data_IF_109997823711
#
_entry.id   IF_109997823711
#
_cell.length_a   1.000
_cell.length_b   1.000
_cell.length_c   1.000
_cell.angle_alpha   90.00
_cell.angle_beta   90.00
_cell.angle_gamma   90.00
#
_symmetry.space_group_name_H-M   'P 1'
#
loop_
_entity.id
_entity.type
_entity.pdbx_description
1 polymer ?
#
# COMPACT_ATOMS: atom_id res chain seq x y z
N UNK A 1 -4.44 -2.64 -30.94
CA UNK A 1 -4.23 -3.89 -30.10
C UNK A 1 -4.50 -4.87 -29.63
N UNK A 2 -3.77 -6.34 -30.59
CA UNK A 2 -5.06 -6.72 -30.61
C UNK A 2 -4.95 -7.56 -29.12
N UNK A 3 -5.81 -7.65 -27.99
CA UNK A 3 -5.72 -8.27 -26.98
C UNK A 3 -6.29 -9.84 -27.02
N UNK A 4 -5.34 -10.86 -27.59
CA UNK A 4 -4.67 -11.85 -27.38
C UNK A 4 -5.40 -12.49 -25.86
N UNK A 5 -6.94 -12.65 -26.06
CA UNK A 5 -7.63 -13.58 -24.90
C UNK A 5 -6.77 -14.41 -24.51
N UNK A 6 -5.99 -14.99 -23.89
CA UNK A 6 -5.38 -16.10 -23.20
C UNK A 6 -6.74 -16.88 -22.51
N UNK A 7 -7.07 -17.85 -23.17
CA UNK A 7 -8.11 -19.01 -23.06
C UNK A 7 -7.46 -19.43 -21.67
N UNK A 8 -8.26 -19.46 -20.35
CA UNK A 8 -7.94 -19.92 -19.26
C UNK A 8 -7.28 -21.74 -19.50
N UNK A 9 -6.58 -22.31 -18.57
CA UNK A 9 -5.84 -23.68 -18.98
C UNK A 9 -6.88 -24.63 -18.14
N UNK A 10 -7.64 -25.21 -18.76
CA UNK A 10 -8.83 -26.38 -18.55
C UNK A 10 -8.31 -27.38 -17.15
N UNK A 11 -8.88 -27.48 -16.50
CA UNK A 11 -8.86 -28.43 -15.44
C UNK A 11 -8.11 -30.00 -15.76
N UNK A 12 -8.05 -30.64 -16.44
CA UNK A 12 -8.22 -31.80 -17.23
C UNK A 12 -6.57 -31.92 -17.84
N UNK A 13 -6.56 -30.68 -18.43
CA UNK A 13 -5.26 -30.28 -18.58
C UNK A 13 -3.94 -29.66 -17.65
N UNK A 14 -4.53 -29.14 -16.57
CA UNK A 14 -3.42 -29.73 -15.35
C UNK A 14 -3.30 -30.35 -15.04
N UNK A 15 -4.02 -31.56 -14.60
CA UNK A 15 -4.60 -32.59 -14.30
C UNK A 15 -3.37 -33.90 -14.99
N UNK A 16 -3.71 -33.76 -16.40
CA UNK A 16 -2.88 -34.49 -17.65
C UNK A 16 -1.12 -33.93 -17.25
N UNK A 17 -1.37 -32.94 -16.85
CA UNK A 17 0.10 -32.03 -16.75
C UNK A 17 1.21 -32.41 -15.11
N UNK A 18 -0.06 -32.71 -14.38
CA UNK A 18 1.01 -33.48 -12.67
C UNK A 18 1.02 -34.99 -12.73
N UNK A 19 -0.07 -35.15 -13.75
CA UNK A 19 -0.25 -36.80 -14.07
C UNK A 19 1.04 -37.21 -14.45
N UNK A 20 1.77 -37.18 -15.19
CA UNK A 20 2.66 -37.20 -16.41
C UNK A 20 3.98 -36.86 -15.69
N UNK A 21 4.10 -36.46 -14.37
CA UNK A 21 5.29 -36.23 -14.20
C UNK A 21 5.61 -36.99 -13.07
N UNK A 22 4.19 -37.32 -11.87
CA UNK A 22 4.91 -37.84 -10.70
C UNK A 22 4.91 -37.45 -9.54
N UNK A 23 4.98 -36.23 -9.01
CA UNK A 23 5.17 -35.35 -8.01
C UNK A 23 3.74 -34.92 -7.82
N UNK A 24 3.54 -35.25 -6.67
CA UNK A 24 2.87 -34.47 -5.37
C UNK A 24 3.05 -33.36 -5.11
N UNK A 25 1.72 -32.09 -4.90
CA UNK A 25 1.66 -31.31 -3.94
C UNK A 25 2.70 -31.08 -2.57
N UNK A 26 2.62 -32.54 -2.18
CA UNK A 26 3.88 -32.64 -0.91
C UNK A 26 5.27 -32.25 -1.27
N UNK A 27 5.54 -33.16 -2.35
CA UNK A 27 6.82 -32.92 -2.64
C UNK A 27 7.39 -31.82 -3.37
N UNK A 28 6.95 -31.17 -3.92
CA UNK A 28 6.96 -29.87 -4.11
C UNK A 28 6.68 -29.08 -3.16
N UNK A 29 6.18 -29.19 -1.54
CA UNK A 29 6.31 -28.24 -0.27
C UNK A 29 7.47 -28.76 0.80
N UNK A 30 8.19 -29.98 0.64
CA UNK A 30 9.42 -30.82 0.81
C UNK A 30 10.37 -30.08 -0.03
N UNK A 31 10.29 -30.01 -1.25
CA UNK A 31 11.20 -29.49 -1.94
C UNK A 31 11.48 -28.01 -1.47
N UNK A 32 10.82 -26.78 -1.55
CA UNK A 32 10.68 -25.71 -0.67
C UNK A 32 11.40 -26.03 0.43
N UNK A 33 11.07 -26.92 1.25
CA UNK A 33 12.05 -26.87 2.59
C UNK A 33 13.04 -27.48 2.23
N UNK A 34 13.70 -27.79 0.85
CA UNK A 34 15.42 -28.11 0.29
C UNK A 34 16.00 -26.37 0.12
N UNK A 35 15.40 -25.46 -0.61
CA UNK A 35 15.79 -24.57 -1.19
C UNK A 35 16.91 -23.99 0.60
N UNK A 36 18.56 -23.42 0.14
CA UNK A 36 18.74 -22.88 0.79
C UNK A 36 18.36 -21.50 1.79
N UNK A 37 18.57 -21.37 3.17
CA UNK A 37 18.01 -20.39 3.96
C UNK A 37 18.05 -19.37 3.47
N UNK A 38 19.64 -19.10 3.01
CA UNK A 38 19.13 -17.59 1.87
C UNK A 38 18.36 -17.53 1.13
N UNK A 39 17.95 -18.25 0.39
CA UNK A 39 17.15 -17.67 -0.84
C UNK A 39 15.96 -18.00 0.23
N UNK A 40 15.46 -18.38 1.09
CA UNK A 40 13.92 -18.16 1.77
C UNK A 40 14.50 -17.36 3.04
N UNK A 41 15.48 -16.27 2.64
CA UNK A 41 15.62 -15.17 3.82
C UNK A 41 14.72 -14.08 3.00
N UNK A 42 13.67 -13.71 2.54
CA UNK A 42 12.85 -12.55 3.17
C UNK A 42 12.39 -13.16 4.32
N UNK A 43 12.84 -12.57 5.93
CA UNK A 43 12.27 -12.55 6.83
C UNK A 43 10.87 -12.55 6.76
N UNK A 44 9.70 -13.55 6.49
CA UNK A 44 8.51 -13.65 5.56
C UNK A 44 7.39 -12.71 6.37
N UNK A 45 7.46 -11.41 6.06
CA UNK A 45 6.08 -10.70 6.53
C UNK A 45 5.05 -11.47 6.79
N UNK A 46 4.62 -11.20 7.70
CA UNK A 46 3.08 -12.31 7.86
C UNK A 46 2.59 -11.82 7.32
N UNK A 47 2.13 -12.97 6.24
CA UNK A 47 1.00 -12.95 4.96
C UNK A 47 -0.61 -11.88 5.98
N UNK A 48 -1.01 -10.97 5.77
CA UNK A 48 -2.09 -10.29 6.27
C UNK A 48 -3.32 -10.67 5.58
N UNK A 49 -3.27 -11.39 4.13
CA UNK A 49 -4.65 -11.46 3.66
C UNK A 49 -4.58 -12.51 2.59
N UNK A 50 -5.13 -13.18 1.97
CA UNK A 50 -5.35 -13.90 0.68
C UNK A 50 -4.47 -13.21 -0.64
N UNK A 51 -4.72 -12.04 -0.48
CA UNK A 51 -4.19 -11.40 -1.61
C UNK A 51 -2.67 -11.06 -1.41
N UNK A 52 -2.11 -11.10 -0.13
CA UNK A 52 -0.71 -10.89 -0.15
C UNK A 52 -0.12 -11.98 -0.02
N UNK A 53 -0.33 -12.93 0.34
CA UNK A 53 -0.40 -14.37 -0.17
C UNK A 53 -0.24 -15.03 -1.24
N UNK A 54 -0.77 -14.50 -2.72
CA UNK A 54 -0.95 -15.17 -3.88
C UNK A 54 0.67 -14.14 -3.77
N UNK A 55 0.70 -12.74 -3.62
CA UNK A 55 1.83 -12.18 -4.37
C UNK A 55 3.30 -12.54 -3.16
N UNK A 56 3.23 -12.97 -2.27
CA UNK A 56 4.40 -13.25 -1.71
C UNK A 56 4.68 -14.79 -2.29
N UNK A 57 3.81 -15.72 -2.54
CA UNK A 57 3.93 -16.82 -3.15
C UNK A 57 4.32 -16.58 -4.44
N UNK A 58 3.91 -15.78 -5.52
CA UNK A 58 4.25 -15.41 -6.39
C UNK A 58 5.90 -15.12 -6.97
N UNK A 59 6.36 -14.19 -5.31
CA UNK A 59 7.77 -13.59 -5.63
C UNK A 59 8.52 -14.84 -5.93
N UNK A 60 8.13 -15.79 -4.10
CA UNK A 60 8.89 -17.01 -4.17
C UNK A 60 9.01 -17.64 -5.28
N UNK A 61 8.08 -17.88 -6.39
CA UNK A 61 8.08 -18.62 -7.57
C UNK A 61 9.34 -17.97 -8.62
N UNK A 62 9.27 -16.14 -8.34
CA UNK A 62 10.17 -15.73 -9.46
C UNK A 62 11.46 -15.50 -8.95
N UNK A 63 11.83 -15.95 -7.54
CA UNK A 63 13.23 -16.15 -6.93
C UNK A 63 13.19 -17.48 -7.64
N UNK A 64 13.04 -18.72 -7.63
CA UNK A 64 12.97 -20.09 -7.93
C UNK A 64 13.08 -19.94 -9.84
N UNK A 65 12.28 -19.76 -9.93
CA UNK A 65 12.57 -19.55 -11.44
C UNK A 65 14.04 -18.79 -12.17
N UNK A 66 14.40 -17.93 -11.44
CA UNK A 66 15.58 -17.03 -11.65
C UNK A 66 16.66 -18.03 -10.80
N UNK A 67 17.18 -18.93 -9.87
CA UNK A 67 17.91 -19.88 -9.45
C UNK A 67 18.28 -20.75 -10.67
N UNK A 68 16.71 -21.24 -10.59
CA UNK A 68 16.93 -22.37 -11.85
C UNK A 68 17.71 -21.42 -13.43
N UNK A 69 17.49 -20.72 -13.93
CA UNK A 69 17.91 -20.31 -15.09
C UNK A 69 19.64 -20.04 -14.54
N UNK A 70 20.12 -19.69 -13.33
CA UNK A 70 21.65 -19.76 -12.76
C UNK A 70 22.12 -20.83 -12.99
N UNK A 71 20.93 -21.91 -12.51
CA UNK A 71 21.88 -23.23 -12.86
C UNK A 71 21.89 -24.11 -14.14
N UNK A 72 23.02 -24.30 -14.64
CA UNK A 72 23.19 -25.53 -15.75
C UNK A 72 23.31 -26.75 -15.94
N UNK A 73 22.99 -27.70 -14.94
CA UNK A 73 22.58 -29.04 -14.28
C UNK A 73 21.23 -29.59 -14.40
N UNK A 74 21.18 -30.54 -14.11
CA UNK A 74 19.71 -31.53 -13.58
C UNK A 74 19.40 -31.00 -12.78
N UNK A 75 19.79 -30.27 -11.18
CA UNK A 75 18.84 -29.42 -10.75
C UNK A 75 18.07 -28.59 -10.89
N UNK A 76 18.55 -27.69 -12.19
CA UNK A 76 17.53 -26.49 -13.10
C UNK A 76 16.28 -27.11 -13.58
N UNK A 77 16.27 -28.23 -14.04
CA UNK A 77 15.00 -29.47 -14.74
C UNK A 77 14.08 -29.10 -13.38
N UNK A 78 14.43 -29.57 -12.22
CA UNK A 78 13.76 -30.26 -11.17
C UNK A 78 13.13 -28.50 -10.62
N UNK A 79 14.19 -27.26 -10.57
CA UNK A 79 13.29 -26.27 -10.32
C UNK A 79 12.48 -25.81 -11.28
N UNK A 80 12.79 -25.84 -12.37
CA UNK A 80 11.54 -25.09 -13.52
C UNK A 80 10.47 -26.38 -13.39
N UNK A 81 10.48 -27.55 -12.91
CA UNK A 81 9.48 -28.44 -12.70
C UNK A 81 8.76 -27.93 -11.96
N UNK A 82 9.04 -28.14 -10.46
CA UNK A 82 8.72 -27.67 -9.14
C UNK A 82 8.16 -25.93 -9.21
N UNK A 83 9.30 -25.12 -9.68
CA UNK A 83 8.16 -23.21 -10.53
C UNK A 83 6.69 -23.73 -11.40
N UNK A 84 6.64 -24.37 -12.17
CA UNK A 84 5.88 -24.72 -12.88
C UNK A 84 4.58 -24.43 -12.36
N UNK A 85 4.27 -26.01 -11.39
CA UNK A 85 3.68 -26.72 -10.97
C UNK A 85 2.86 -25.80 -9.82
N UNK A 86 3.77 -25.34 -8.96
CA UNK A 86 3.16 -23.86 -8.51
C UNK A 86 2.62 -22.63 -8.88
N UNK A 87 3.26 -22.38 -10.37
CA UNK A 87 2.41 -21.76 -11.19
C UNK A 87 0.94 -21.77 -11.82
N UNK A 88 1.00 -23.15 -11.71
CA UNK A 88 -0.14 -23.23 -12.08
C UNK A 88 -1.18 -23.63 -10.48
N UNK A 89 -1.03 -24.02 -9.56
CA UNK A 89 -1.18 -23.62 -8.14
C UNK A 89 -1.82 -21.79 -8.08
N UNK A 90 -0.81 -21.17 -8.44
CA UNK A 90 -1.23 -19.94 -8.12
C UNK A 90 -2.47 -19.80 -8.93
N UNK A 91 -2.44 -19.99 -10.15
CA UNK A 91 -3.14 -19.32 -11.14
C UNK A 91 -4.35 -19.64 -10.78
N UNK A 92 -4.57 -21.03 -10.26
CA UNK A 92 -5.97 -21.53 -9.62
C UNK A 92 -6.41 -20.34 -8.40
N UNK A 93 -5.50 -20.55 -7.77
CA UNK A 93 -5.75 -19.82 -6.02
C UNK A 93 -6.27 -17.95 -6.88
N UNK A 94 -5.75 -17.35 -8.32
CA UNK A 94 -5.92 -15.65 -8.66
C UNK A 94 -7.20 -16.27 -9.27
N UNK A 95 -7.65 -16.84 -10.06
CA UNK A 95 -9.12 -16.92 -10.25
C UNK A 95 -9.88 -17.49 -9.11
N UNK A 96 -9.47 -18.11 -8.05
CA UNK A 96 -10.71 -18.06 -6.92
C UNK A 96 -10.75 -16.62 -6.49
N UNK A 97 -9.58 -16.51 -6.10
CA UNK A 97 -9.63 -14.85 -5.47
C UNK A 97 -10.22 -14.03 -6.13
N UNK A 98 -10.22 -13.87 -7.81
CA UNK A 98 -10.52 -13.01 -8.67
C UNK A 98 -9.51 -12.14 -9.05
N UNK A 99 -8.95 -11.72 -10.66
CA UNK A 99 -8.00 -11.10 -10.86
C UNK A 99 -8.46 -9.32 -10.47
N UNK A 100 -9.30 -9.32 -10.45
CA UNK A 100 -10.21 -7.90 -10.19
C UNK A 100 -9.90 -7.58 -8.70
N UNK A 101 -9.97 -8.26 -7.76
CA UNK A 101 -9.34 -8.00 -6.23
C UNK A 101 -7.76 -8.13 -5.92
N UNK A 102 -7.07 -8.57 -6.64
CA UNK A 102 -5.55 -8.83 -7.12
C UNK A 102 -5.37 -7.21 -7.54
N UNK A 103 -5.84 -6.59 -8.83
CA UNK A 103 -5.72 -5.31 -9.24
C UNK A 103 -6.18 -3.72 -8.31
N UNK A 104 -7.02 -3.95 -7.64
CA UNK A 104 -7.54 -2.90 -6.84
C UNK A 104 -6.93 -3.24 -5.61
N UNK A 105 -6.25 -4.38 -4.87
CA UNK A 105 -5.03 -4.48 -4.01
C UNK A 105 -3.87 -3.77 -4.03
N UNK A 106 -3.15 -4.18 -5.55
CA UNK A 106 -2.00 -3.18 -6.08
C UNK A 106 -2.47 -1.83 -6.23
N UNK A 107 -3.41 -1.80 -6.76
CA UNK A 107 -3.97 -0.02 -6.61
C UNK A 107 -3.70 0.58 -5.78
N UNK A 108 -4.28 0.48 -4.43
CA UNK A 108 -4.45 1.04 -3.25
C UNK A 108 -3.21 0.74 -2.81
N UNK A 109 -2.45 0.04 -3.02
CA UNK A 109 -0.98 0.18 -2.29
C UNK A 109 0.18 0.96 -3.19
N UNK A 110 -0.05 0.98 -4.74
CA UNK A 110 0.19 2.08 -5.33
C UNK A 110 -0.10 3.50 -4.71
N UNK A 111 -1.26 3.69 -4.00
CA UNK A 111 -1.84 5.26 -3.69
C UNK A 111 -1.04 4.98 -2.45
N UNK A 112 -0.21 4.66 -1.88
CA UNK A 112 0.49 4.29 -0.56
C UNK A 112 1.73 5.05 -0.57
N UNK A 113 1.91 6.21 0.05
CA UNK A 113 3.48 6.16 0.37
C UNK A 113 4.32 5.17 0.71
N UNK A 114 5.40 4.88 -0.26
CA UNK A 114 6.92 3.94 -0.19
C UNK A 114 6.86 3.30 0.90
N UNK A 115 6.49 3.68 2.24
CA UNK A 115 6.55 3.39 3.76
C UNK A 115 5.96 2.83 4.13
N UNK A 116 4.60 2.62 3.74
CA UNK A 116 3.29 2.48 3.92
C UNK A 116 2.86 0.76 3.09
N UNK A 117 3.58 1.08 2.42
CA UNK A 117 3.27 -0.35 1.50
C UNK A 117 3.64 -1.73 2.06
N UNK A 118 2.68 -2.85 1.38
CA UNK A 118 2.62 -3.88 2.00
C UNK A 118 4.16 -4.62 1.29
N UNK A 119 5.20 -5.02 1.54
CA UNK A 119 6.15 -6.02 1.02
C UNK A 119 5.56 -6.17 -0.15
N UNK A 120 5.01 -7.49 0.08
CA UNK A 120 4.64 -7.94 -1.45
C UNK A 120 4.14 -7.56 -2.74
N UNK A 121 3.36 -6.65 -2.57
CA UNK A 121 3.29 -5.21 -2.99
C UNK A 121 3.97 -4.44 -3.66
N UNK A 122 4.73 -3.60 -2.82
CA UNK A 122 5.93 -2.93 -3.09
C UNK A 122 6.84 -3.74 -4.22
N UNK A 123 7.10 -4.95 -4.01
CA UNK A 123 7.97 -6.14 -5.22
C UNK A 123 7.19 -5.91 -6.29
N UNK A 124 5.93 -6.20 -6.48
CA UNK A 124 5.16 -6.37 -7.61
C UNK A 124 5.30 -4.61 -8.15
N UNK A 125 5.11 -3.47 -7.70
CA UNK A 125 5.02 -2.76 -7.79
C UNK A 125 6.43 -2.08 -8.50
N UNK A 126 7.31 -2.55 -7.47
CA UNK A 126 8.97 -2.14 -8.14
C UNK A 126 9.44 -2.53 -9.54
N UNK A 127 8.68 -3.99 -9.72
CA UNK A 127 8.87 -5.00 -10.60
C UNK A 127 8.27 -4.38 -12.24
N UNK A 128 7.04 -3.70 -11.80
CA UNK A 128 5.99 -2.85 -12.81
C UNK A 128 6.89 -1.98 -13.71
N UNK A 129 8.11 -1.11 -12.93
CA UNK A 129 8.80 -0.03 -12.76
C UNK A 129 10.13 -0.32 -13.83
N UNK A 130 10.10 -1.59 -14.06
CA UNK A 130 11.29 -2.13 -14.07
C UNK A 130 11.85 -1.54 -15.88
N UNK A 131 12.83 -1.26 -16.18
CA UNK A 131 13.64 -0.73 -17.60
C UNK A 131 12.98 -1.79 -18.58
N UNK A 132 11.87 -1.76 -19.50
CA UNK A 132 11.29 -3.13 -20.51
C UNK A 132 12.62 -3.84 -21.25
N UNK A 133 14.06 -2.62 -21.14
CA UNK A 133 14.99 -4.12 -21.74
C UNK A 133 15.71 -4.75 -21.00
N UNK A 134 15.65 -4.81 -19.85
CA UNK A 134 16.06 -5.86 -18.67
C UNK A 134 15.83 -7.24 -19.35
N UNK A 135 16.51 -8.03 -19.33
CA UNK A 135 15.98 -9.63 -19.51
C UNK A 135 15.28 -9.90 -17.89
N UNK A 136 14.57 -11.10 -17.60
CA UNK A 136 13.88 -11.61 -16.48
C UNK A 136 14.95 -11.72 -15.37
N UNK A 137 16.16 -12.31 -15.71
CA UNK A 137 17.24 -12.35 -14.71
C UNK A 137 17.70 -11.16 -14.18
N UNK A 138 17.89 -10.33 -15.16
CA UNK A 138 18.31 -8.81 -14.63
C UNK A 138 17.49 -8.27 -13.72
N UNK A 139 16.12 -7.55 -14.52
CA UNK A 139 14.48 -7.04 -14.02
C UNK A 139 14.82 -7.93 -12.30
N UNK A 140 15.06 -9.00 -12.34
CA UNK A 140 14.53 -9.71 -10.70
C UNK A 140 15.54 -9.21 -10.24
N UNK A 141 17.01 -9.37 -9.99
CA UNK A 141 18.03 -9.02 -9.38
C UNK A 141 17.68 -7.75 -9.15
N UNK A 142 17.51 -6.69 -10.10
CA UNK A 142 17.18 -5.07 -9.76
C UNK A 142 16.42 -5.35 -9.02
N UNK A 143 15.31 -5.56 -9.50
CA UNK A 143 13.71 -5.43 -8.20
C UNK A 143 13.90 -5.83 -6.88
N UNK A 144 14.77 -7.39 -7.12
CA UNK A 144 15.55 -7.52 -5.38
C UNK A 144 15.81 -6.59 -4.81
N UNK A 145 16.87 -6.10 -5.40
CA UNK A 145 17.81 -5.41 -4.50
C UNK A 145 17.48 -4.11 -4.14
N UNK A 146 16.28 -3.32 -4.96
CA UNK A 146 14.97 -2.00 -4.93
C UNK A 146 14.48 -2.49 -3.41
N UNK A 147 13.94 -3.62 -3.38
CA UNK A 147 12.96 -3.88 -2.67
C UNK A 147 14.38 -4.38 -1.09
N UNK A 148 15.17 -4.77 -1.45
CA UNK A 148 15.95 -5.11 0.03
C UNK A 148 16.16 -2.91 0.39
N UNK A 149 16.61 -2.26 -0.28
CA UNK A 149 17.10 -1.08 0.13
C UNK A 149 15.83 -0.42 0.57
N UNK A 150 14.52 -0.40 0.01
CA UNK A 150 13.30 -0.44 0.46
C UNK A 150 13.25 -0.76 1.84
N UNK A 151 13.29 -2.22 2.18
CA UNK A 151 12.99 -2.40 2.85
C UNK A 151 13.71 -2.07 4.51
N UNK A 152 15.21 -2.05 4.15
CA UNK A 152 16.47 -1.49 5.22
C UNK A 152 15.80 0.38 5.45
N UNK A 153 15.44 0.86 4.19
CA UNK A 153 14.77 2.28 4.95
C UNK A 153 13.02 1.90 5.51
N UNK A 154 12.52 1.27 5.12
CA UNK A 154 11.45 1.28 6.33
C UNK A 154 11.13 0.58 7.57
N UNK A 155 12.31 -0.12 7.82
CA UNK A 155 12.81 -0.68 8.85
C UNK A 155 13.16 0.01 9.95
N UNK A 156 13.86 1.13 9.34
CA UNK A 156 14.53 2.06 10.59
C UNK A 156 14.03 1.92 11.46
N UNK A 157 14.35 2.19 12.62
CA UNK A 157 13.81 2.04 13.94
C UNK A 157 13.39 3.68 13.91
N UNK A 158 13.54 4.63 13.78
CA UNK A 158 13.03 6.00 13.74
C UNK A 158 12.25 6.69 12.66
N UNK A 159 11.58 5.56 11.37
CA UNK A 159 11.12 6.14 11.19
C UNK A 159 9.71 5.26 11.15
N UNK A 160 9.83 4.19 11.80
CA UNK A 160 8.58 3.08 11.59
C UNK A 160 7.13 3.94 12.72
N UNK A 161 7.69 4.44 13.43
CA UNK A 161 7.03 5.87 14.40
C UNK A 161 6.14 6.91 13.49
N UNK A 162 7.24 7.42 12.51
CA UNK A 162 6.81 8.53 11.47
C UNK A 162 5.86 8.17 11.07
N UNK A 163 4.25 8.74 10.61
CA UNK A 163 3.24 8.81 9.54
C UNK A 163 4.13 9.38 8.35
N UNK A 164 4.64 8.56 7.65
CA UNK A 164 4.76 9.32 6.58
C UNK A 164 3.57 9.89 5.49
N UNK A 165 3.26 11.30 6.53
CA UNK A 165 2.31 12.14 5.76
C UNK A 165 2.49 12.84 4.23
N UNK A 166 2.51 11.68 3.33
CA UNK A 166 1.72 12.54 2.53
C UNK A 166 0.30 12.54 2.54
N UNK A 167 -0.33 13.98 2.48
CA UNK A 167 -1.92 14.28 2.08
C UNK A 167 -2.06 13.25 0.66
N UNK A 168 -2.72 13.07 0.32
CA UNK A 168 -3.55 12.68 -1.18
C UNK A 168 -2.59 13.60 -1.86
N UNK A 169 -2.79 14.65 -1.63
CA UNK A 169 -1.83 16.51 -2.19
C UNK A 169 -0.57 15.90 -2.60
N UNK A 170 0.22 15.04 -1.66
CA UNK A 170 1.65 15.18 -1.84
C UNK A 170 2.01 14.00 -2.63
N UNK A 171 1.57 12.66 -2.26
CA UNK A 171 1.62 11.83 -3.01
C UNK A 171 1.69 12.33 -4.97
N UNK A 172 0.49 12.82 -5.11
CA UNK A 172 0.10 13.41 -6.25
C UNK A 172 1.28 14.16 -6.74
N UNK A 173 1.80 15.40 -5.96
CA UNK A 173 2.78 16.65 -6.24
C UNK A 173 4.26 15.55 -6.85
N UNK A 174 4.48 14.52 -6.09
CA UNK A 174 5.40 13.56 -6.57
C UNK A 174 5.51 13.01 -8.24
N UNK A 175 4.23 12.74 -8.75
CA UNK A 175 3.86 12.27 -10.13
C UNK A 175 3.73 13.31 -10.96
N UNK A 176 3.84 14.65 -10.42
CA UNK A 176 3.44 15.91 -11.27
C UNK A 176 5.14 16.36 -12.18
N UNK A 177 5.23 16.66 -12.97
CA UNK A 177 6.21 16.92 -13.47
C UNK A 177 6.34 18.87 -13.92
N UNK A 178 7.35 19.31 -12.49
CA UNK A 178 7.11 20.63 -12.28
C UNK A 178 8.45 20.89 -13.71
N UNK A 179 7.91 21.84 -14.67
CA UNK A 179 8.58 22.51 -15.61
C UNK A 179 9.38 23.45 -15.36
N UNK A 180 10.41 23.88 -15.65
CA UNK A 180 11.77 24.26 -14.78
C UNK A 180 12.34 25.24 -16.01
N UNK A 181 12.35 25.67 -17.26
CA UNK A 181 12.52 26.42 -18.20
C UNK A 181 11.43 26.81 -18.93
N UNK A 182 11.17 27.75 -19.29
CA UNK A 182 10.59 28.41 -20.43
C UNK A 182 10.16 28.06 -21.96
N UNK A 183 11.42 27.12 -22.04
CA UNK A 183 12.00 26.67 -23.22
C UNK A 183 11.22 25.13 -23.31
N UNK A 184 10.80 25.07 -21.63
CA UNK A 184 10.13 23.09 -21.96
C UNK A 184 8.87 23.22 -21.74
N UNK A 185 8.62 24.76 -22.04
CA UNK A 185 6.98 24.71 -21.49
C UNK A 185 6.18 24.74 -22.81
N UNK A 186 4.78 24.55 -23.65
CA UNK A 186 4.16 24.67 -24.48
C UNK A 186 3.80 25.96 -24.59
N UNK A 187 3.11 25.97 -23.69
CA UNK A 187 2.45 27.99 -23.24
C UNK A 187 3.42 28.49 -22.38
N UNK A 188 3.07 29.68 -22.35
CA UNK A 188 3.46 30.50 -21.58
C UNK A 188 2.74 30.74 -20.35
N UNK A 189 1.83 30.47 -20.11
CA UNK A 189 0.36 31.01 -19.41
C UNK A 189 -0.51 29.96 -18.57
N UNK A 190 -1.07 30.26 -17.73
CA UNK A 190 -1.62 28.72 -17.34
C UNK A 190 -3.06 29.05 -17.71
N UNK A 191 -3.42 28.37 -18.46
CA UNK A 191 -5.14 28.10 -19.56
C UNK A 191 -6.50 28.21 -18.47
N UNK A 192 -6.25 28.10 -16.87
CA UNK A 192 -6.81 28.27 -16.19
C UNK A 192 -7.30 29.43 -15.46
N UNK A 193 -6.21 30.06 -15.54
CA UNK A 193 -5.86 31.72 -15.29
C UNK A 193 -5.35 32.99 -15.77
N UNK A 194 -4.99 32.18 -16.65
CA UNK A 194 -4.35 32.99 -17.88
C UNK A 194 -2.86 33.85 -17.40
N UNK A 195 -2.26 33.83 -15.76
CA UNK A 195 -1.41 34.42 -15.71
C UNK A 195 -0.12 33.36 -16.07
N UNK A 196 1.12 34.20 -15.99
CA UNK A 196 2.49 33.78 -16.59
C UNK A 196 2.88 33.12 -15.80
N UNK A 197 3.88 32.34 -15.83
CA UNK A 197 3.84 30.81 -15.54
C UNK A 197 5.49 31.76 -14.95
N UNK A 198 5.63 31.44 -13.55
CA UNK A 198 7.04 31.36 -12.97
C UNK A 198 7.69 30.13 -13.06
N UNK A 199 9.13 30.42 -13.84
CA UNK A 199 10.34 29.55 -13.51
C UNK A 199 11.37 29.79 -12.88
N UNK A 200 11.54 28.55 -12.07
CA UNK A 200 12.74 28.44 -10.76
C UNK A 200 14.04 27.87 -12.06
N UNK A 201 15.15 28.29 -12.34
CA UNK A 201 16.18 27.63 -12.87
C UNK A 201 16.98 26.90 -12.10
N UNK A 202 17.33 25.52 -12.11
CA UNK A 202 18.10 24.82 -11.33
C UNK A 202 19.17 25.31 -10.75
N UNK A 203 19.00 26.09 -9.87
CA UNK A 203 20.89 25.83 -8.98
C UNK A 203 21.14 24.35 -8.81
N UNK A 204 22.46 24.30 -8.98
CA UNK A 204 23.07 22.57 -8.68
C UNK A 204 23.45 22.15 -7.83
N UNK A 205 23.04 22.80 -6.26
CA UNK A 205 23.07 22.15 -4.96
C UNK A 205 21.68 22.37 -3.86
N UNK A 206 20.69 22.99 -4.30
CA UNK A 206 19.47 22.81 -3.51
C UNK A 206 18.54 21.91 -4.09
N UNK A 207 18.42 20.58 -3.19
CA UNK A 207 17.53 20.02 -3.37
C UNK A 207 16.17 20.62 -2.92
N UNK A 208 15.08 20.46 -3.75
CA UNK A 208 13.68 20.64 -3.20
C UNK A 208 13.31 22.27 -2.50
N UNK A 209 13.66 23.58 -3.12
CA UNK A 209 12.46 24.34 -3.59
C UNK A 209 11.21 23.55 -4.21
N UNK A 210 9.96 24.21 -2.97
CA UNK A 210 8.77 24.08 -2.84
C UNK A 210 8.24 24.55 -3.83
N UNK A 211 7.42 24.13 -5.40
CA UNK A 211 7.07 25.23 -6.55
C UNK A 211 6.19 26.58 -5.49
N UNK A 212 6.00 27.66 -6.44
CA UNK A 212 5.58 28.02 -6.66
C UNK A 212 4.07 28.10 -6.78
N UNK A 213 2.99 29.14 -6.27
CA UNK A 213 2.12 28.72 -7.18
C UNK A 213 1.28 29.13 -8.10
N UNK A 214 2.42 30.31 -8.84
CA UNK A 214 2.54 30.21 -10.79
C UNK A 214 3.56 29.34 -11.13
N UNK A 215 3.87 28.16 -10.48
CA UNK A 215 4.59 27.43 -11.20
C UNK A 215 4.42 26.46 -12.22
N UNK A 216 5.24 26.57 -13.63
CA UNK A 216 4.55 25.33 -14.65
C UNK A 216 4.44 24.00 -14.46
N UNK A 217 3.44 23.00 -13.75
CA UNK A 217 2.99 21.72 -14.07
C UNK A 217 2.66 20.87 -14.91
N UNK A 218 3.55 20.13 -15.90
CA UNK A 218 3.02 19.27 -17.00
C UNK A 218 2.30 18.00 -15.83
N UNK A 219 1.04 17.66 -16.43
CA UNK A 219 0.53 16.48 -16.36
C UNK A 219 0.80 15.12 -17.41
N UNK A 220 0.50 14.00 -16.59
CA UNK A 220 0.99 12.81 -17.62
C UNK A 220 -0.23 13.19 -19.16
N UNK A 221 -1.21 13.77 -19.48
CA UNK A 221 -1.71 13.82 -20.34
C UNK A 221 -1.26 14.87 -21.24
N UNK A 222 0.08 15.40 -20.44
CA UNK A 222 0.52 16.89 -21.49
C UNK A 222 -0.10 18.04 -21.40
N UNK A 223 -1.19 18.29 -20.72
CA UNK A 223 -1.49 19.64 -20.52
C UNK A 223 -0.79 20.53 -19.57
N UNK A 224 -0.55 21.79 -19.14
CA UNK A 224 0.39 22.48 -18.52
C UNK A 224 -0.54 23.45 -17.82
N UNK A 225 -0.25 23.67 -16.14
CA UNK A 225 -1.47 24.33 -15.68
C UNK A 225 -0.22 25.14 -14.46
N UNK A 226 -0.94 26.04 -13.87
CA UNK A 226 -0.16 26.89 -12.80
C UNK A 226 -0.32 25.51 -11.27
N UNK A 227 0.59 25.56 -11.06
CA UNK A 227 0.57 24.58 -9.69
C UNK A 227 -0.60 25.11 -8.67
N UNK A 228 -1.09 26.48 -8.41
CA UNK A 228 -2.27 26.61 -7.41
C UNK A 228 -3.79 26.46 -8.24
N UNK A 229 -4.01 26.34 -9.50
CA UNK A 229 -4.98 25.92 -10.25
C UNK A 229 -5.14 24.44 -10.21
N UNK A 230 -4.10 23.72 -10.38
CA UNK A 230 -4.36 22.37 -10.36
C UNK A 230 -4.41 21.71 -8.73
N UNK A 231 -3.60 22.60 -7.76
CA UNK A 231 -4.26 22.30 -6.75
C UNK A 231 -5.68 22.64 -6.06
N UNK A 232 -5.91 24.21 -6.38
CA UNK A 232 -7.89 24.43 -6.36
C UNK A 232 -8.49 23.01 -6.91
N UNK A 233 -8.62 23.24 -8.10
CA UNK A 233 -8.97 22.18 -8.85
C UNK A 233 -9.67 20.93 -8.28
N UNK A 234 -8.08 20.35 -7.63
CA UNK A 234 -8.31 18.92 -6.91
C UNK A 234 -9.20 19.04 -6.06
N UNK A 235 -9.05 20.02 -5.01
CA UNK A 235 -9.47 20.67 -3.88
C UNK A 235 -11.63 20.51 -4.00
N UNK A 236 -11.73 20.98 -5.16
CA UNK A 236 -12.91 20.78 -5.97
C UNK A 236 -13.81 19.65 -6.20
N UNK A 237 -13.06 18.57 -6.59
CA UNK A 237 -13.16 17.05 -6.55
C UNK A 237 -13.63 16.61 -5.85
N UNK A 238 -14.67 16.70 -5.18
CA UNK A 238 -15.38 16.21 -4.37
C UNK A 238 -15.56 14.55 -4.15
N UNK A 239 -14.67 13.88 -5.25
CA UNK A 239 -15.14 12.69 -5.23
C UNK A 239 -13.64 11.39 -5.47
N UNK A 240 -12.41 12.24 -5.29
CA UNK A 240 -11.73 12.28 -5.31
C UNK A 240 -10.64 11.52 -6.05
N UNK A 241 -11.30 12.00 -6.85
CA UNK A 241 -10.60 11.64 -8.80
C UNK A 241 -10.01 12.46 -8.99
N UNK A 242 -8.59 12.32 -9.10
CA UNK A 242 -7.18 13.25 -9.83
C UNK A 242 -7.81 13.03 -11.17
N UNK A 243 -8.24 13.94 -11.71
CA UNK A 243 -8.83 14.30 -13.36
C UNK A 243 -8.25 15.56 -13.68
N UNK A 244 -7.53 15.57 -14.81
CA UNK A 244 -7.42 16.73 -15.54
C UNK A 244 -8.32 17.61 -16.25
N UNK A 245 -8.35 18.84 -15.67
CA UNK A 245 -9.37 20.08 -16.04
C UNK A 245 -9.60 19.70 -17.55
N UNK A 246 -8.61 20.09 -18.22
CA UNK A 246 -9.05 20.08 -19.57
C UNK A 246 -9.69 18.70 -20.60
N UNK A 247 -8.52 17.48 -20.17
CA UNK A 247 -9.48 16.22 -21.00
C UNK A 247 -9.95 14.73 -19.76
N UNK A 248 -9.84 15.67 -18.39
CA UNK A 248 -10.50 14.38 -17.78
C UNK A 248 -9.82 13.40 -17.63
N UNK A 249 -8.76 13.14 -18.16
CA UNK A 249 -7.72 11.88 -17.62
C UNK A 249 -7.23 11.94 -16.85
N UNK A 250 -6.93 10.54 -15.92
CA UNK A 250 -6.60 10.48 -15.13
C UNK A 250 -4.56 11.46 -14.89
N UNK A 251 -4.98 11.96 -13.73
CA UNK A 251 -3.61 12.84 -13.54
C UNK A 251 -2.39 12.05 -12.46
N UNK A 252 -2.82 10.63 -12.09
CA UNK A 252 -2.06 9.84 -12.08
C UNK A 252 -1.14 9.11 -12.84
N UNK A 253 -1.85 8.64 -14.11
CA UNK A 253 -1.47 7.48 -14.98
C UNK A 253 -2.38 8.11 -16.68
N UNK A 254 -2.78 8.93 -16.77
CA UNK A 254 -3.03 9.58 -17.74
C UNK A 254 -4.15 8.62 -18.54
N UNK A 255 -4.53 7.46 -17.68
CA UNK A 255 -5.88 6.95 -18.34
C UNK A 255 -7.40 7.42 -18.42
N UNK A 256 -7.84 7.34 -19.32
CA UNK A 256 -9.41 7.54 -19.39
C UNK A 256 -10.07 7.13 -18.28
N UNK A 257 -10.99 7.24 -17.88
CA UNK A 257 -12.14 6.85 -16.35
C UNK A 257 -11.50 6.12 -15.38
N UNK A 258 -10.40 6.38 -14.91
CA UNK A 258 -9.50 5.54 -14.10
C UNK A 258 -9.73 5.38 -12.66
N UNK A 259 -10.45 4.76 -12.31
CA UNK A 259 -10.91 3.79 -10.94
C UNK A 259 -9.85 3.52 -10.43
N UNK A 260 -8.58 3.53 -10.84
CA UNK A 260 -7.03 3.35 -9.87
C UNK A 260 -6.80 4.08 -9.45
N UNK A 261 -6.62 5.86 -9.27
CA UNK A 261 -6.22 6.54 -8.82
C UNK A 261 -7.57 7.40 -8.18
N UNK A 262 -8.13 6.68 -7.49
CA UNK A 262 -9.44 7.55 -6.63
C UNK A 262 -8.74 7.38 -4.99
N UNK A 263 -8.52 8.84 -4.76
CA UNK A 263 -7.77 8.39 -3.23
C UNK A 263 -8.88 8.87 -2.29
N UNK A 264 -9.28 8.49 -1.45
CA UNK A 264 -10.44 8.66 -0.35
C UNK A 264 -9.90 10.43 0.61
N UNK A 265 -10.72 11.27 0.20
CA UNK A 265 -10.31 12.56 0.84
C UNK A 265 -10.33 12.09 2.71
N UNK A 266 -9.14 12.25 2.88
CA UNK A 266 -8.57 12.10 4.16
C UNK A 266 -8.92 13.54 5.09
N UNK A 267 -10.26 13.72 5.89
CA UNK A 267 -10.22 15.29 6.30
C UNK A 267 -9.60 16.09 6.96
N UNK A 268 -8.02 15.32 7.17
CA UNK A 268 -7.20 15.70 7.92
C UNK A 268 -5.68 14.67 8.12
N UNK A 269 -4.41 15.14 8.50
CA UNK A 269 -3.44 14.42 8.66
C UNK A 269 -4.23 13.11 10.18
N UNK A 270 -3.32 12.56 9.95
CA UNK A 270 -3.69 11.30 11.50
C UNK A 270 -2.96 11.88 12.26
N UNK A 271 -3.63 11.33 13.80
CA UNK A 271 -2.71 12.12 14.97
C UNK A 271 -1.36 10.90 14.85
N UNK A 272 -0.15 11.81 15.46
CA UNK A 272 0.86 10.75 15.76
C UNK A 272 0.77 9.89 16.05
N UNK A 273 1.43 8.73 14.95
CA UNK A 273 1.39 7.36 15.59
C UNK A 273 1.61 7.05 17.24
N UNK A 274 3.35 7.42 17.05
CA UNK A 274 3.96 7.42 18.25
C UNK A 274 3.61 7.50 19.75
N UNK A 275 2.75 8.68 19.97
CA UNK A 275 1.50 9.32 20.89
C UNK A 275 0.83 7.83 21.42
N UNK A 276 -0.08 7.74 20.39
CA UNK A 276 -1.01 6.86 20.68
C UNK A 276 -0.57 5.02 20.80
N UNK A 277 0.57 4.82 20.33
CA UNK A 277 1.10 3.45 20.59
C UNK A 277 1.94 3.64 21.94
N UNK A 278 2.71 5.01 22.57
CA UNK A 278 3.15 5.04 24.01
C UNK A 278 1.94 5.08 25.17
N UNK A 279 0.76 5.80 24.88
CA UNK A 279 -0.22 5.86 25.53
C UNK A 279 -0.74 4.77 25.97
N UNK A 280 -0.93 3.60 25.30
CA UNK A 280 -1.53 2.19 24.85
C UNK A 280 -0.40 1.18 26.02
N UNK A 281 0.73 1.94 26.48
CA UNK A 281 1.55 0.66 27.41
C UNK A 281 1.66 1.91 28.49
N UNK A 282 1.16 2.86 29.10
CA UNK A 282 1.32 3.92 30.01
C UNK A 282 0.55 2.82 31.08
N UNK A 283 1.23 2.97 32.43
CA UNK A 283 0.35 2.42 33.37
C UNK A 283 0.90 0.76 33.15
N UNK A 284 1.09 -0.09 32.19
CA UNK A 284 1.47 -1.37 32.15
C UNK A 284 3.55 -1.45 32.18
N UNK A 285 3.31 -2.70 33.00
CA UNK A 285 4.26 -3.01 33.36
C UNK A 285 4.87 -4.00 31.81
N UNK A 286 5.35 -3.52 30.89
CA UNK A 286 5.98 -3.13 29.95
C UNK A 286 7.58 -4.20 30.23
N UNK A 287 7.29 -5.31 29.34
CA UNK A 287 8.79 -6.01 29.24
C UNK A 287 9.72 -5.84 28.69
N UNK A 288 10.10 -5.04 27.89
CA UNK A 288 11.00 -4.54 27.09
C UNK A 288 10.77 -2.50 27.11
N UNK A 289 11.55 -2.11 27.22
CA UNK A 289 11.79 -0.16 27.03
C UNK A 289 11.26 0.40 25.70
N UNK A 290 10.57 1.47 26.03
CA UNK A 290 10.15 1.96 24.88
C UNK A 290 11.76 1.97 23.58
N UNK A 291 11.45 2.20 22.36
CA UNK A 291 10.10 2.55 22.13
C UNK A 291 9.17 1.40 21.38
N UNK A 292 9.35 0.08 21.46
CA UNK A 292 8.97 -0.95 20.89
C UNK A 292 8.61 -1.67 21.76
N UNK A 293 8.47 -1.74 23.08
CA UNK A 293 7.75 -2.50 24.55
C UNK A 293 7.52 -4.46 23.91
N UNK A 294 8.52 -4.59 23.38
CA UNK A 294 8.71 -6.15 22.71
C UNK A 294 8.08 -6.48 21.85
N UNK A 295 7.45 -5.42 20.87
CA UNK A 295 6.95 -5.56 19.67
C UNK A 295 7.48 -5.46 18.43
N UNK A 296 8.22 -6.43 17.43
CA UNK A 296 8.45 -7.18 16.33
C UNK A 296 8.09 -5.41 15.40
N UNK A 297 9.33 -4.65 14.97
CA UNK A 297 9.54 -3.67 13.62
C UNK A 297 8.26 -3.42 12.58
N UNK A 298 8.01 -4.97 11.90
CA UNK A 298 6.60 -5.18 10.94
C UNK A 298 5.32 -5.61 11.67
N UNK A 299 5.62 -5.46 12.96
CA UNK A 299 4.26 -5.76 13.80
C UNK A 299 3.64 -3.89 13.96
N UNK A 300 4.85 -3.35 14.98
CA UNK A 300 4.29 -2.11 15.00
C UNK A 300 4.06 -1.11 13.91
N UNK A 301 4.41 -0.99 12.43
CA UNK A 301 4.20 -1.09 10.72
C UNK A 301 2.73 -1.01 10.90
N UNK A 302 2.43 -2.75 11.06
CA UNK A 302 1.01 -3.09 11.31
C UNK A 302 0.21 -2.57 12.16
N UNK A 303 0.23 -1.91 13.27
CA UNK A 303 -0.38 -1.48 14.24
C UNK A 303 -0.72 0.06 13.18
N UNK A 304 0.63 0.25 13.18
CA UNK A 304 0.88 1.77 12.25
C UNK A 304 -0.59 2.47 11.46
N UNK A 305 -0.68 1.09 10.31
CA UNK A 305 -1.09 1.37 9.79
C UNK A 305 -2.87 0.98 9.70
N UNK A 306 -3.14 -0.33 10.89
CA UNK A 306 -4.19 -0.54 10.81
C UNK A 306 -5.35 0.29 11.69
N UNK A 307 -4.16 1.43 12.34
CA UNK A 307 -5.25 2.54 13.31
C UNK A 307 -5.16 3.65 12.88
N UNK A 308 -4.38 3.96 11.62
CA UNK A 308 -4.55 5.21 10.84
C UNK A 308 -5.83 5.93 10.63
N UNK A 309 -6.92 5.44 10.23
CA UNK A 309 -8.27 5.76 9.67
C UNK A 309 -8.78 6.05 11.22
N UNK A 310 -8.50 5.59 12.29
CA UNK A 310 -8.98 5.71 13.69
C UNK A 310 -8.01 7.20 14.16
N UNK A 311 -6.88 7.19 13.63
CA UNK A 311 -5.65 8.41 14.05
C UNK A 311 -6.66 9.42 13.45
N UNK A 312 -6.92 9.59 11.63
CA UNK A 312 -7.58 10.46 11.10
C UNK A 312 -8.69 11.14 11.54
N UNK A 313 -9.66 9.98 12.09
CA UNK A 313 -10.77 10.60 12.80
C UNK A 313 -10.40 11.50 14.65
N UNK A 314 -9.41 10.73 15.33
CA UNK A 314 -8.83 11.53 16.59
C UNK A 314 -8.79 12.58 16.19
N UNK A 315 -7.56 13.25 15.51
CA UNK A 315 -7.07 14.39 14.67
C UNK A 315 -7.94 15.49 14.31
N UNK A 316 -9.19 15.15 13.84
CA UNK A 316 -10.36 15.66 13.21
C UNK A 316 -11.36 16.20 14.52
N UNK A 317 -11.62 15.48 15.16
CA UNK A 317 -12.26 15.65 16.45
C UNK A 317 -11.39 16.18 17.68
N UNK A 318 -10.15 16.25 17.15
CA UNK A 318 -9.28 17.16 18.40
C UNK A 318 -9.12 18.50 17.88
N UNK A 319 -8.57 18.48 16.29
CA UNK A 319 -8.83 19.84 15.93
C UNK A 319 -10.31 20.83 15.88
N UNK A 320 -11.28 20.12 15.63
CA UNK A 320 -12.42 20.59 15.91
C UNK A 320 -12.88 20.91 17.89
N UNK A 321 -12.50 20.18 18.43
CA UNK A 321 -12.18 20.63 20.21
C UNK A 321 -11.37 21.29 20.41
N UNK A 322 -10.15 22.15 19.84
CA UNK A 322 -9.51 22.89 20.05
C UNK A 322 -9.76 24.15 19.00
N UNK A 323 -10.58 24.18 18.34
CA UNK A 323 -10.87 25.50 17.49
C UNK A 323 -11.75 26.85 18.40
N UNK A 324 -11.08 27.68 18.66
CA UNK A 324 -11.59 28.61 19.50
C UNK A 324 -12.73 29.29 18.64
N UNK A 325 -13.41 29.08 17.64
CA UNK A 325 -14.41 29.33 16.76
C UNK A 325 -15.50 28.51 16.80
N UNK A 326 -15.62 27.31 17.27
CA UNK A 326 -16.52 25.90 17.45
C UNK A 326 -17.25 26.27 18.75
N UNK A 327 -18.58 26.34 18.66
CA UNK A 327 -19.49 26.41 19.96
C UNK A 327 -19.23 25.46 20.59
N UNK A 328 -19.61 25.70 22.22
CA UNK A 328 -19.07 25.06 23.27
C UNK A 328 -19.94 23.45 23.29
N UNK A 329 -20.91 23.61 22.91
CA UNK A 329 -21.43 22.65 22.23
C UNK A 329 -21.13 21.37 21.68
N UNK A 330 -20.14 21.91 20.03
CA UNK A 330 -19.62 21.38 19.47
C UNK A 330 -18.27 20.71 19.90
N UNK A 331 -17.84 21.70 20.96
CA UNK A 331 -16.54 21.08 21.35
C UNK A 331 -16.68 20.25 22.14
N UNK A 332 -17.72 19.61 23.19
CA UNK A 332 -18.38 18.70 23.99
C UNK A 332 -18.35 17.79 23.30
N UNK A 333 -19.09 17.47 22.24
CA UNK A 333 -19.44 16.74 21.73
C UNK A 333 -18.48 15.57 20.80
N UNK A 334 -17.47 16.85 20.34
CA UNK A 334 -16.40 16.24 20.10
C UNK A 334 -15.27 15.67 20.86
N UNK A 335 -15.27 16.01 21.96
CA UNK A 335 -14.58 15.52 23.39
C UNK A 335 -15.33 14.16 23.48
N UNK A 336 -16.42 13.73 23.83
CA UNK A 336 -17.36 12.43 23.79
C UNK A 336 -16.25 11.84 22.15
N UNK A 337 -16.46 12.20 21.54
CA UNK A 337 -16.39 11.25 20.17
C UNK A 337 -14.62 10.98 20.10
N UNK A 338 -13.55 11.85 20.33
CA UNK A 338 -12.60 11.64 20.94
C UNK A 338 -12.17 10.24 22.06
N UNK A 339 -12.89 10.73 22.62
CA UNK A 339 -12.54 9.39 24.13
C UNK A 339 -12.97 8.07 23.52
N UNK A 340 -13.97 7.66 22.04
CA UNK A 340 -14.55 6.90 21.72
C UNK A 340 -13.53 6.22 20.98
N UNK A 341 -13.15 7.14 20.30
CA UNK A 341 -12.08 6.71 19.11
C UNK A 341 -10.80 6.74 19.61
N UNK A 342 -10.25 7.47 20.85
CA UNK A 342 -8.94 6.70 21.71
C UNK A 342 -9.50 5.11 22.09
N UNK A 343 -10.56 5.03 22.49
CA UNK A 343 -10.30 3.75 23.08
C UNK A 343 -10.78 2.58 21.62
N UNK A 344 -10.70 2.99 20.79
CA UNK A 344 -10.79 2.15 19.48
C UNK A 344 -9.22 2.05 18.99
N UNK A 345 -8.70 2.86 19.16
CA UNK A 345 -7.17 3.02 18.49
C UNK A 345 -6.92 1.71 19.53
N UNK A 346 -6.85 1.99 20.73
CA UNK A 346 -6.26 1.29 21.57
C UNK A 346 -6.72 -0.51 22.18
N UNK A 347 -8.20 -0.28 21.78
CA UNK A 347 -8.72 -1.31 21.19
C UNK A 347 -8.03 -2.49 20.46
N UNK A 348 -8.06 -1.67 18.97
CA UNK A 348 -7.54 -2.28 17.84
C UNK A 348 -5.91 -2.44 18.18
N UNK A 349 -4.86 -1.53 18.93
CA UNK A 349 -3.36 -2.45 19.11
C UNK A 349 -3.60 -3.30 20.03
N UNK A 350 -4.43 -3.53 21.17
CA UNK A 350 -4.70 -4.50 22.09
C UNK A 350 -5.21 -5.86 21.38
N UNK A 351 -5.69 -5.99 20.10
CA UNK A 351 -6.14 -7.07 19.53
C UNK A 351 -4.92 -7.20 18.64
N UNK A 352 -4.27 -6.58 18.03
CA UNK A 352 -3.21 -6.87 16.86
C UNK A 352 -1.98 -7.54 17.94
N UNK A 353 -1.62 -7.29 19.01
CA UNK A 353 -0.40 -7.51 20.07
C UNK A 353 -1.26 -9.35 20.35
N UNK A 354 -2.31 -9.02 20.73
CA UNK A 354 -3.29 -10.69 21.20
C UNK A 354 -2.72 -11.40 20.01
N UNK A 355 -2.63 -11.30 18.94
CA UNK A 355 -2.52 -12.13 18.00
C UNK A 355 -1.69 -12.20 17.27
N UNK A 356 -0.42 -11.43 17.69
CA UNK A 356 1.05 -11.56 17.21
C UNK A 356 1.36 -12.79 18.48
N UNK A 357 1.11 -12.30 19.92
CA UNK A 357 1.65 -13.50 21.12
C UNK A 357 1.07 -14.41 20.81
N UNK A 358 -0.35 -14.93 20.61
CA UNK A 358 -0.97 -15.90 20.69
C UNK A 358 -1.45 -16.73 18.67
N UNK A 359 0.00 -16.55 18.40
CA UNK A 359 0.31 -17.64 17.26
C UNK A 359 0.00 -19.18 17.31
N UNK A 360 -0.50 -19.41 17.81
CA UNK A 360 -1.40 -20.99 18.21
C UNK A 360 -3.09 -20.91 17.67
N UNK A 361 -3.93 -20.83 16.67
CA UNK A 361 -4.99 -20.88 16.43
C UNK A 361 -6.08 -19.25 16.76
N UNK A 362 -6.75 -18.91 15.63
CA UNK A 362 -7.17 -17.81 15.62
C UNK A 362 -8.77 -18.84 16.42
N UNK A 363 -9.67 -17.98 16.92
CA UNK A 363 -10.81 -18.38 16.95
C UNK A 363 -11.70 -17.90 15.84
N UNK A 364 -12.51 -19.02 15.36
CA UNK A 364 -13.46 -18.90 13.99
C UNK A 364 -14.78 -18.13 14.60
N UNK A 365 -14.64 -16.82 13.72
CA UNK A 365 -15.19 -15.87 14.21
C UNK A 365 -17.13 -16.43 13.40
N UNK A 366 -17.65 -17.22 14.26
CA UNK A 366 -18.79 -18.25 13.72
C UNK A 366 -19.85 -17.69 14.63
N UNK A 367 -20.75 -16.46 14.29
CA UNK A 367 -21.90 -16.40 14.75
C UNK A 367 -22.32 -16.60 16.47
N UNK A 368 -22.72 -16.02 17.33
CA UNK A 368 -24.42 -15.86 17.33
C UNK A 368 -24.64 -14.54 18.06
N UNK A 369 -25.51 -13.75 17.82
CA UNK A 369 -26.37 -12.62 17.61
C UNK A 369 -27.61 -13.45 18.24
N UNK A 370 -27.83 -14.01 19.27
CA UNK A 370 -29.14 -14.33 19.98
C UNK A 370 -29.35 -12.69 20.60
N UNK A 371 -30.72 -12.13 19.25
CA UNK A 371 -31.62 -10.75 20.02
C UNK A 371 -32.59 -11.64 20.58
N UNK A 372 -33.16 -11.29 21.89
CA UNK A 372 -34.33 -10.61 22.35
C UNK A 372 -34.65 -10.54 24.20
N UNK A 373 -34.33 -9.02 24.35
CA UNK A 373 -35.07 -8.78 25.39
C UNK A 373 -36.36 -8.05 25.24
N UNK A 374 -37.25 -8.42 25.76
CA UNK A 374 -38.58 -7.81 25.47
C UNK A 374 -38.33 -7.29 27.26
N UNK A 375 -38.69 -5.91 26.88
CA UNK A 375 -38.72 -5.27 28.47
C UNK A 375 -40.57 -4.53 28.22
N UNK A 376 -41.65 -5.50 28.66
CA UNK A 376 -42.77 -5.32 28.89
C UNK A 376 -42.85 -3.93 29.90
N UNK A 377 -43.34 -2.70 29.97
CA UNK A 377 -43.91 -1.92 30.51
C UNK A 377 -44.97 -2.32 31.74
N UNK A 378 -45.36 -2.16 32.68
CA UNK A 378 -46.53 -2.49 33.49
C UNK A 378 -46.84 -1.48 34.32
N UNK A 379 -47.80 -0.61 34.23
CA UNK A 379 -48.36 0.87 34.37
C UNK A 379 -48.92 -0.20 36.01
N UNK A 380 -48.70 0.53 37.20
CA UNK A 380 -49.85 0.58 38.39
C UNK A 380 -49.57 1.91 39.28
#
# INVERSE_FOLDING_TARGET
MSTRVVKPYNETQVTQLTTKLGDTFADIDAFLETIPPECRKPDLVPVVDEVDRIYHRFQILMMLLCEGLEQRNTPAVKIFRATRLNLLRLAKEIEVVGINKLRAHIRDQYLLHPYRRIPSANWIITQASADPKLSLLENFRWTSNQCLIWHHEVEHPDRVFEDPDLLPKEVFEGLLTQIKQSSEAKEQCCVLCDSLYTFSPRTTTSTTSPPTSHSAIRTPCNHEFCYSCLLSWRLEALSGRFSCPMCRLCLACGESNCRLHEVDAESTRPFPFKGCFEAHFEGKKAVSPPPYYGVGLTDVRRIRELTRRFRVEYAYFYNKKEDPAAAEKDKENAGKRLERVRKDIHGMIGYILRHIAGGGDAPNEGSDSGSSGEESDDDS
#
